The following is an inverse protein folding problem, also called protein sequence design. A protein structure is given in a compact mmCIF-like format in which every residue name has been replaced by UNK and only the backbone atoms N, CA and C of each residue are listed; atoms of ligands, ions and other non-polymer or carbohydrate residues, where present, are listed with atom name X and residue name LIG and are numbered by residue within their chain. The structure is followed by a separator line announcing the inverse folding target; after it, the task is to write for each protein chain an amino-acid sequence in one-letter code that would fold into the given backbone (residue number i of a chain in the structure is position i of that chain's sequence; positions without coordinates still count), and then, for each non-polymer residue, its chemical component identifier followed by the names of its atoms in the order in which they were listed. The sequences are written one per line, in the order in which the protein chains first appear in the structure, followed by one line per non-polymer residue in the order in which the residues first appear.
data_IF_402737585724
#
_entry.id   IF_402737585724
#
_cell.length_a   1.000
_cell.length_b   1.000
_cell.length_c   1.000
_cell.angle_alpha   90.00
_cell.angle_beta   90.00
_cell.angle_gamma   90.00
#
_symmetry.space_group_name_H-M   'P 1'
#
loop_
_entity.id
_entity.type
_entity.pdbx_description
1 polymer ?
#
# COMPACT_ATOMS: atom_id res chain seq x y z
N UNK A 1 4.81 18.08 -20.05
CA UNK A 1 3.97 17.25 -20.33
C UNK A 1 4.88 16.03 -20.16
N UNK A 2 4.75 14.93 -19.22
CA UNK A 2 5.66 13.86 -19.54
C UNK A 2 4.56 12.79 -20.41
N UNK A 3 4.56 12.43 -21.04
CA UNK A 3 3.73 10.85 -22.25
C UNK A 3 3.27 9.91 -20.99
N UNK A 4 2.50 9.76 -21.70
CA UNK A 4 1.53 8.33 -21.26
C UNK A 4 2.78 7.30 -21.16
N UNK A 5 3.85 7.81 -21.99
CA UNK A 5 4.80 6.76 -22.41
C UNK A 5 5.86 6.42 -21.65
N UNK A 6 6.51 7.59 -20.73
CA UNK A 6 7.29 7.44 -19.78
C UNK A 6 6.69 6.91 -18.52
N UNK A 7 5.19 7.12 -18.23
CA UNK A 7 4.45 6.23 -17.14
C UNK A 7 4.51 4.82 -17.37
N UNK A 8 4.16 4.59 -18.67
CA UNK A 8 4.26 3.17 -18.99
C UNK A 8 5.54 2.17 -19.14
N UNK A 9 6.17 2.60 -19.14
CA UNK A 9 7.85 2.46 -19.21
C UNK A 9 8.18 2.35 -17.65
N UNK A 10 7.55 3.07 -16.65
CA UNK A 10 8.06 3.12 -15.33
C UNK A 10 7.40 1.77 -14.94
N UNK A 11 6.10 1.75 -15.23
CA UNK A 11 5.34 0.36 -14.84
C UNK A 11 6.09 -1.22 -15.84
N UNK A 12 6.82 -0.72 -17.05
CA UNK A 12 7.91 -1.83 -17.49
C UNK A 12 9.00 -2.00 -16.84
N UNK A 13 9.83 -0.96 -16.56
CA UNK A 13 10.67 -1.91 -15.32
C UNK A 13 10.08 -1.90 -13.88
N UNK A 14 8.70 -1.77 -13.41
CA UNK A 14 8.59 -2.64 -12.45
C UNK A 14 7.98 -4.31 -12.74
N UNK A 15 7.43 -4.21 -14.01
CA UNK A 15 7.26 -5.60 -14.63
C UNK A 15 8.41 -6.12 -14.99
N UNK A 16 9.37 -6.06 -15.34
CA UNK A 16 10.88 -6.53 -15.17
C UNK A 16 11.51 -7.12 -13.72
N UNK A 17 11.43 -6.00 -13.29
CA UNK A 17 11.67 -6.79 -11.36
C UNK A 17 11.02 -7.78 -10.72
N UNK A 18 9.60 -7.41 -10.94
CA UNK A 18 8.80 -8.47 -10.63
C UNK A 18 9.12 -10.01 -11.08
N UNK A 19 9.72 -10.24 -12.32
CA UNK A 19 10.04 -11.68 -13.11
C UNK A 19 10.69 -12.35 -12.56
N UNK A 20 11.51 -11.65 -11.30
CA UNK A 20 13.06 -12.58 -10.75
C UNK A 20 12.40 -12.74 -9.33
N UNK A 21 11.11 -12.99 -8.94
CA UNK A 21 10.78 -13.35 -7.90
C UNK A 21 9.08 -13.75 -7.62
N UNK A 22 9.28 -15.05 -8.64
CA UNK A 22 8.17 -15.72 -8.36
C UNK A 22 9.27 -17.33 -8.47
N UNK A 23 8.78 -17.63 -7.13
CA UNK A 23 9.23 -19.29 -7.01
C UNK A 23 8.02 -19.51 -5.69
N UNK A 24 7.65 -20.27 -5.66
CA UNK A 24 6.55 -21.22 -4.85
C UNK A 24 6.24 -21.26 -3.46
N UNK A 25 4.55 -20.47 -3.34
CA UNK A 25 3.84 -21.63 -2.56
C UNK A 25 2.68 -21.78 -2.81
N UNK A 26 2.03 -22.93 -3.32
CA UNK A 26 0.77 -23.25 -3.51
C UNK A 26 0.91 -24.63 -2.02
N UNK A 27 -0.35 -23.72 -1.64
CA UNK A 27 -1.15 -24.35 -0.15
C UNK A 27 -2.76 -25.01 -0.87
N UNK A 28 -2.13 -26.02 0.03
CA UNK A 28 -3.63 -27.31 -0.51
C UNK A 28 -4.99 -26.72 0.18
N UNK A 29 -6.41 -27.11 -0.22
CA UNK A 29 -7.69 -26.89 0.14
C UNK A 29 -8.14 -27.72 1.00
N UNK A 30 -8.05 -27.28 2.34
CA UNK A 30 -9.06 -27.87 3.75
C UNK A 30 -10.14 -27.04 4.01
N UNK A 31 -11.32 -27.65 3.57
CA UNK A 31 -12.19 -27.53 3.46
C UNK A 31 -12.97 -27.67 5.28
N UNK A 32 -13.32 -26.62 5.67
CA UNK A 32 -13.78 -26.71 7.29
C UNK A 32 -15.13 -25.56 7.20
N UNK A 33 -16.52 -26.16 7.04
CA UNK A 33 -17.36 -25.82 7.23
C UNK A 33 -18.12 -25.51 8.69
N UNK A 34 -17.92 -24.01 9.19
CA UNK A 34 -18.78 -23.53 10.30
C UNK A 34 -19.34 -22.11 10.28
N UNK A 35 -20.50 -22.46 10.47
CA UNK A 35 -21.35 -20.90 9.97
C UNK A 35 -20.76 -20.32 11.46
N UNK A 36 -20.11 -18.59 11.34
CA UNK A 36 -19.98 -17.95 12.09
C UNK A 36 -20.25 -16.53 11.77
N UNK A 37 -21.78 -16.27 11.26
CA UNK A 37 -22.05 -14.79 10.65
C UNK A 37 -21.13 -13.19 11.25
N UNK A 38 -20.60 -13.42 12.82
CA UNK A 38 -19.98 -12.09 13.48
C UNK A 38 -18.40 -12.03 12.88
N UNK A 39 -18.43 -12.48 11.97
CA UNK A 39 -16.44 -13.09 11.93
C UNK A 39 -15.89 -12.40 9.92
N UNK A 40 -17.13 -11.94 9.40
CA UNK A 40 -16.62 -12.06 7.87
C UNK A 40 -16.17 -10.29 7.95
N UNK A 41 -15.10 -9.65 6.91
CA UNK A 41 -14.96 -8.18 6.09
C UNK A 41 -15.84 -7.19 6.27
N UNK A 42 -17.21 -7.53 6.21
CA UNK A 42 -18.73 -7.43 6.08
C UNK A 42 -18.64 -6.56 7.21
N UNK A 43 -18.39 -6.67 8.43
CA UNK A 43 -18.32 -6.44 10.05
C UNK A 43 -17.94 -4.41 9.76
N UNK A 44 -16.85 -4.71 8.61
CA UNK A 44 -16.18 -3.33 9.29
C UNK A 44 -16.67 -2.14 8.82
N UNK A 45 -17.57 -2.17 7.98
CA UNK A 45 -18.16 -1.10 7.33
C UNK A 45 -17.72 0.31 6.55
N UNK A 46 -17.03 -1.22 5.52
CA UNK A 46 -16.14 0.20 4.74
C UNK A 46 -17.18 0.74 3.66
N UNK A 47 -16.35 1.32 3.07
CA UNK A 47 -16.81 1.95 2.11
C UNK A 47 -17.48 0.69 0.69
N UNK A 48 -18.43 1.14 -0.23
CA UNK A 48 -19.15 -0.02 -1.25
C UNK A 48 -17.96 -0.08 -1.99
N UNK A 49 -16.93 0.39 -2.68
CA UNK A 49 -15.87 -0.13 -3.54
C UNK A 49 -14.94 -1.16 -3.03
N UNK A 50 -14.59 -1.19 -1.35
CA UNK A 50 -13.68 -2.24 -0.64
C UNK A 50 -14.71 -3.28 -0.20
N UNK A 51 -15.64 -3.19 -0.30
CA UNK A 51 -16.81 -4.03 0.14
C UNK A 51 -16.81 -4.96 -0.99
N UNK A 52 -16.97 -4.45 -2.47
CA UNK A 52 -16.95 -4.93 -3.86
C UNK A 52 -16.07 -5.80 -3.81
N UNK A 53 -14.28 -5.39 -3.18
CA UNK A 53 -13.14 -5.94 -3.63
C UNK A 53 -13.12 -6.93 -2.73
N UNK A 54 -13.61 -6.93 -1.45
CA UNK A 54 -13.47 -8.04 -0.65
C UNK A 54 -13.99 -9.19 -0.84
N UNK A 55 -15.13 -8.97 -1.46
CA UNK A 55 -16.25 -9.75 -2.10
C UNK A 55 -15.53 -10.65 -3.34
N UNK A 56 -15.07 -10.07 -3.92
CA UNK A 56 -14.69 -10.65 -5.91
C UNK A 56 -13.25 -10.81 -5.53
N UNK A 57 -12.33 -10.93 -4.30
CA UNK A 57 -11.25 -11.75 -3.89
C UNK A 57 -11.28 -12.66 -3.39
N UNK A 58 -12.46 -12.69 -2.68
CA UNK A 58 -12.58 -13.98 -1.59
C UNK A 58 -12.19 -13.85 -0.20
N UNK A 59 -11.76 -13.03 0.18
CA UNK A 59 -11.77 -12.42 1.50
C UNK A 59 -12.81 -12.86 2.70
N UNK A 60 -13.05 -13.78 2.60
CA UNK A 60 -14.21 -14.70 3.76
C UNK A 60 -14.24 -14.01 5.60
N UNK A 61 -13.04 -14.61 5.65
CA UNK A 61 -12.19 -14.41 6.98
C UNK A 61 -11.09 -13.45 7.54
N UNK A 62 -10.88 -12.46 8.28
CA UNK A 62 -10.27 -11.68 8.69
C UNK A 62 -8.99 -12.39 9.43
N UNK A 63 -7.81 -12.71 9.49
CA UNK A 63 -7.00 -13.06 10.55
C UNK A 63 -6.97 -12.32 12.08
N UNK A 64 -6.17 -12.75 13.04
CA UNK A 64 -6.43 -12.54 13.95
C UNK A 64 -5.71 -10.99 14.33
N UNK A 65 -4.70 -10.82 13.67
CA UNK A 65 -4.36 -9.43 13.65
C UNK A 65 -5.10 -8.31 12.45
N UNK A 66 -5.50 -8.54 12.03
CA UNK A 66 -6.50 -8.04 11.22
C UNK A 66 -7.63 -8.01 12.13
N UNK A 67 -8.67 -8.62 12.34
CA UNK A 67 -9.83 -8.63 13.29
C UNK A 67 -9.38 -7.48 15.04
N UNK A 68 -8.30 -7.43 14.77
CA UNK A 68 -8.00 -6.69 16.59
C UNK A 68 -7.50 -4.95 15.83
N UNK A 69 -6.80 -5.29 14.45
CA UNK A 69 -6.32 -4.00 13.98
C UNK A 69 -7.07 -2.87 13.56
N UNK A 70 -7.76 -3.51 12.59
CA UNK A 70 -8.55 -2.96 11.48
C UNK A 70 -9.99 -2.24 11.63
N UNK A 71 -10.59 -2.72 13.13
CA UNK A 71 -11.49 -1.59 13.88
C UNK A 71 -10.79 -0.29 14.46
N UNK A 72 -9.95 -0.24 15.32
CA UNK A 72 -9.11 0.90 15.76
C UNK A 72 -8.45 1.18 14.55
N UNK A 73 -7.57 0.90 13.38
CA UNK A 73 -7.17 1.55 12.29
C UNK A 73 -8.30 2.09 11.50
N UNK A 74 -9.65 2.09 11.48
CA UNK A 74 -10.08 2.88 10.37
C UNK A 74 -10.88 4.08 11.21
N UNK A 75 -10.64 3.88 12.37
CA UNK A 75 -10.75 5.09 13.13
C UNK A 75 -9.98 6.51 13.12
N UNK A 76 -8.96 5.91 12.75
CA UNK A 76 -7.59 6.75 12.65
C UNK A 76 -6.45 6.63 13.95
N UNK A 77 -6.78 5.77 14.80
CA UNK A 77 -6.32 5.83 15.93
C UNK A 77 -4.53 5.29 15.81
N UNK A 78 -3.70 5.80 16.51
CA UNK A 78 -2.59 5.42 15.88
C UNK A 78 -2.28 3.85 16.64
N UNK A 79 -1.32 3.21 16.18
CA UNK A 79 -1.20 1.30 16.05
C UNK A 79 -0.14 0.86 15.83
N UNK A 80 0.64 0.71 17.27
CA UNK A 80 1.66 -0.50 16.61
C UNK A 80 1.42 -1.67 16.47
N UNK A 81 1.88 -2.67 15.87
CA UNK A 81 1.35 -4.12 15.65
C UNK A 81 2.20 -4.46 15.07
N UNK A 82 2.56 -5.92 16.15
CA UNK A 82 3.88 -7.13 15.78
C UNK A 82 2.59 -8.22 15.28
N UNK A 83 3.37 -8.83 14.66
CA UNK A 83 2.28 -9.90 14.05
C UNK A 83 3.72 -10.88 13.24
N UNK A 84 3.61 -12.27 12.75
CA UNK A 84 4.44 -13.08 12.28
C UNK A 84 3.82 -12.64 10.58
N UNK A 85 4.95 -12.67 9.98
CA UNK A 85 5.29 -12.53 8.50
C UNK A 85 3.86 -13.49 8.03
N UNK A 86 3.66 -12.75 6.56
CA UNK A 86 1.85 -13.46 6.45
C UNK A 86 0.68 -14.04 6.45
N UNK A 87 0.73 -13.13 8.38
CA UNK A 87 -0.19 -12.70 8.91
C UNK A 87 -1.30 -11.44 8.38
N UNK A 88 -0.93 -10.86 7.32
CA UNK A 88 -1.70 -9.98 6.83
C UNK A 88 -2.11 -8.40 7.61
N UNK A 89 -0.80 -8.21 8.17
CA UNK A 89 -0.75 -7.29 8.07
C UNK A 89 -0.65 -5.93 7.41
N UNK A 90 0.11 -5.89 6.10
CA UNK A 90 -0.02 -5.36 5.15
C UNK A 90 -1.53 -4.68 4.58
N UNK A 91 -2.17 -5.63 4.98
CA UNK A 91 -4.11 -5.43 4.27
C UNK A 91 -4.45 -4.62 5.73
N UNK A 92 -4.17 -4.86 6.51
CA UNK A 92 -4.30 -4.21 7.55
C UNK A 92 -4.49 -2.34 7.18
N UNK A 93 -3.26 -2.34 7.08
CA UNK A 93 -3.09 -0.58 6.74
C UNK A 93 -3.78 -0.27 5.49
N UNK A 94 -3.38 -1.24 4.35
CA UNK A 94 -3.99 -0.51 2.52
C UNK A 94 -5.52 -0.24 3.08
N UNK A 95 -6.63 -1.44 3.82
CA UNK A 95 -7.90 -1.26 4.27
C UNK A 95 -8.26 0.15 4.73
N UNK A 96 -7.30 0.50 6.04
CA UNK A 96 -7.56 1.46 6.79
C UNK A 96 -7.07 2.68 5.81
N UNK A 97 -5.94 2.62 5.06
CA UNK A 97 -5.80 4.06 4.48
C UNK A 97 -6.84 4.72 3.72
N UNK A 98 -7.25 3.08 2.46
CA UNK A 98 -8.41 3.56 1.64
C UNK A 98 -9.12 4.16 2.30
N UNK A 99 -9.83 3.36 3.10
CA UNK A 99 -10.93 3.28 4.09
C UNK A 99 -11.28 4.92 4.38
N UNK A 100 -10.43 5.97 4.77
CA UNK A 100 -10.15 7.12 5.35
C UNK A 100 -9.73 8.18 4.10
N UNK A 101 -9.39 7.55 2.91
CA UNK A 101 -8.87 8.61 2.22
C UNK A 101 -9.32 9.23 1.57
N UNK A 102 -9.79 10.44 1.03
CA UNK A 102 -10.48 11.44 0.16
C UNK A 102 -9.32 12.07 -0.58
N UNK A 103 -9.32 11.51 -1.63
CA UNK A 103 -8.04 11.93 -2.74
C UNK A 103 -8.13 13.22 -3.19
N UNK A 104 -7.47 13.97 -3.24
CA UNK A 104 -7.65 15.50 -3.47
C UNK A 104 -6.18 15.62 -5.00
N UNK A 105 -6.55 15.58 -6.24
CA UNK A 105 -5.69 15.87 -6.65
C UNK A 105 -3.90 16.78 -6.55
N UNK A 106 -2.88 16.28 -7.03
CA UNK A 106 -1.49 16.94 -6.35
C UNK A 106 -1.41 16.99 -4.95
N UNK A 107 -1.45 15.98 -4.07
CA UNK A 107 -1.58 15.82 -2.72
C UNK A 107 -1.37 14.73 -2.22
N UNK A 108 -0.26 14.26 -1.50
CA UNK A 108 0.09 12.64 -1.01
C UNK A 108 -0.58 13.23 0.43
N UNK A 109 -1.75 12.57 0.77
CA UNK A 109 -2.24 11.78 1.63
C UNK A 109 -1.87 10.87 2.49
N UNK A 110 -1.28 9.56 2.14
CA UNK A 110 -0.25 8.38 2.31
C UNK A 110 0.83 8.48 2.20
N UNK A 111 1.69 8.09 3.28
CA UNK A 111 3.12 7.68 2.72
C UNK A 111 2.87 6.44 3.63
N UNK A 112 4.11 5.35 2.86
CA UNK A 112 4.04 4.17 3.51
C UNK A 112 5.53 3.91 3.44
N UNK A 113 6.11 3.77 4.28
CA UNK A 113 8.08 3.44 4.48
C UNK A 113 8.32 2.37 4.43
N UNK A 114 9.21 1.63 4.05
CA UNK A 114 9.60 -0.07 3.90
C UNK A 114 11.11 0.15 3.95
N UNK A 115 11.93 -1.36 4.10
CA UNK A 115 13.38 -1.16 3.85
C UNK A 115 13.62 -1.49 2.94
N UNK A 116 13.14 -2.13 1.79
CA UNK A 116 13.51 -2.49 0.45
C UNK A 116 12.92 -2.29 -0.77
N UNK A 117 13.46 -2.19 -1.71
CA UNK A 117 12.62 -1.81 -3.04
C UNK A 117 11.31 -2.90 -3.39
N UNK A 118 11.68 -4.57 -3.33
CA UNK A 118 10.94 -5.33 -3.78
C UNK A 118 9.84 -5.15 -2.84
N UNK A 119 9.78 -4.58 -1.63
CA UNK A 119 8.85 -4.69 -0.46
C UNK A 119 7.66 -3.54 -1.17
N UNK A 120 8.69 -2.09 -1.43
CA UNK A 120 7.75 -1.18 -1.77
C UNK A 120 7.26 -1.37 -3.25
N UNK A 121 7.70 -2.29 -3.81
CA UNK A 121 6.83 -2.73 -5.79
C UNK A 121 5.93 -3.42 -5.17
N UNK A 122 5.94 -4.36 -3.89
CA UNK A 122 4.55 -5.27 -3.08
C UNK A 122 3.84 -4.73 -2.84
N UNK A 123 3.77 -3.50 -1.91
CA UNK A 123 2.86 -2.74 -1.27
C UNK A 123 2.23 -2.01 -2.22
N UNK A 124 2.58 -1.55 -3.14
CA UNK A 124 1.93 -0.44 -4.17
C UNK A 124 1.40 -1.42 -5.55
N UNK A 125 1.36 -2.56 -5.36
CA UNK A 125 0.71 -3.47 -6.25
C UNK A 125 -0.14 -4.09 -5.46
N UNK A 126 -0.25 -4.36 -4.09
CA UNK A 126 -1.46 -4.76 -3.48
C UNK A 126 -2.38 -3.05 -2.95
N UNK A 127 -1.99 -1.87 -3.01
CA UNK A 127 -2.69 -1.05 -3.02
C UNK A 127 -3.44 -0.78 -4.43
N UNK A 128 -2.72 -1.32 -5.46
CA UNK A 128 -3.54 -0.53 -7.04
C UNK A 128 -4.89 -2.10 -6.55
N UNK A 129 -4.05 -3.17 -6.34
CA UNK A 129 -5.25 -4.41 -5.91
C UNK A 129 -6.42 -3.69 -5.31
N UNK A 130 -6.32 -3.17 -4.07
CA UNK A 130 -7.40 -2.96 -3.37
C UNK A 130 -8.23 -2.52 -3.93
N UNK A 131 -7.40 -0.93 -4.62
CA UNK A 131 -7.69 0.04 -5.36
C UNK A 131 -8.75 0.06 -6.50
N UNK A 132 -8.47 -1.16 -6.77
CA UNK A 132 -9.38 -1.42 -8.20
C UNK A 132 -10.84 -0.80 -8.84
N UNK A 133 -11.71 -0.11 -7.82
CA UNK A 133 -12.78 -0.18 -7.79
C UNK A 133 -12.93 1.65 -7.31
N UNK A 134 -12.00 2.00 -7.30
CA UNK A 134 -11.85 3.46 -6.59
C UNK A 134 -10.70 4.18 -7.78
N UNK A 135 -11.11 4.80 -9.39
CA UNK A 135 -10.32 4.98 -10.19
C UNK A 135 -9.42 6.71 -10.24
N UNK A 136 -10.18 7.29 -9.24
CA UNK A 136 -9.25 8.69 -8.61
C UNK A 136 -8.03 7.97 -7.83
N UNK A 137 -8.31 7.00 -7.19
CA UNK A 137 -6.90 7.09 -6.55
C UNK A 137 -5.37 6.12 -7.18
N UNK A 138 -4.52 7.04 -6.95
CA UNK A 138 -3.05 7.45 -7.62
C UNK A 138 -2.56 6.58 -6.61
N UNK A 139 -1.32 5.73 -6.78
CA UNK A 139 -0.58 5.01 -6.20
C UNK A 139 0.94 5.00 -6.47
N UNK A 140 1.99 5.61 -6.04
CA UNK A 140 3.11 5.30 -6.94
C UNK A 140 4.66 4.65 -5.60
N UNK A 141 5.46 4.23 -6.18
CA UNK A 141 6.57 3.38 -5.21
C UNK A 141 7.85 4.63 -6.10
N UNK A 142 8.40 5.16 -4.91
CA UNK A 142 9.71 5.79 -4.86
C UNK A 142 10.79 5.18 -4.49
N UNK A 143 11.76 4.27 -5.37
CA UNK A 143 12.69 3.59 -4.74
C UNK A 143 14.41 3.76 -5.17
N UNK A 144 15.09 3.58 -4.75
CA UNK A 144 16.71 3.80 -4.82
C UNK A 144 16.65 3.24 -6.55
N UNK A 145 18.05 3.39 -6.94
CA UNK A 145 18.50 2.68 -8.60
C UNK A 145 17.97 3.46 -9.94
N UNK A 146 17.13 3.91 -9.75
CA UNK A 146 16.34 5.02 -10.45
C UNK A 146 16.64 6.23 -10.58
N UNK A 147 16.47 7.64 -11.85
CA UNK A 147 17.39 8.56 -11.52
C UNK A 147 15.96 9.10 -11.19
N UNK A 148 16.71 9.69 -10.24
CA UNK A 148 15.75 11.07 -9.28
C UNK A 148 14.73 11.86 -10.14
N UNK A 149 14.93 12.42 -11.25
CA UNK A 149 14.36 13.64 -11.95
C UNK A 149 13.14 12.91 -12.34
N UNK A 150 12.87 11.67 -12.82
CA UNK A 150 11.85 10.49 -13.10
C UNK A 150 10.87 11.16 -12.14
N UNK A 151 11.09 10.77 -10.76
CA UNK A 151 10.26 10.54 -9.95
C UNK A 151 10.20 12.75 -9.40
N UNK A 152 10.54 13.05 -9.66
CA UNK A 152 10.62 15.02 -9.47
C UNK A 152 9.37 14.96 -10.88
N UNK A 153 9.79 14.31 -11.31
CA UNK A 153 8.61 14.93 -13.04
C UNK A 153 7.27 14.58 -12.92
N UNK A 154 7.34 12.87 -12.23
CA UNK A 154 5.88 12.65 -11.82
C UNK A 154 5.37 13.09 -10.61
N UNK A 155 6.37 13.30 -9.89
CA UNK A 155 5.02 14.59 -8.63
C UNK A 155 4.81 15.42 -9.23
N UNK A 156 5.93 16.51 -9.66
CA UNK A 156 4.80 17.74 -10.64
C UNK A 156 4.05 17.11 -11.32
N UNK A 157 3.73 16.16 -12.15
CA UNK A 157 2.73 16.46 -12.87
C UNK A 157 1.99 15.33 -12.79
N UNK A 158 1.86 14.66 -12.18
CA UNK A 158 1.11 13.15 -12.06
C UNK A 158 1.04 13.03 -10.87
N UNK A 159 1.20 13.76 -9.10
CA UNK A 159 1.35 13.67 -8.14
C UNK A 159 0.58 12.26 -7.89
N UNK A 160 1.11 11.14 -7.19
CA UNK A 160 -0.09 10.92 -6.40
C UNK A 160 -0.78 10.55 -5.20
N UNK A 161 -1.74 9.83 -4.70
CA UNK A 161 -2.42 10.41 -3.51
C UNK A 161 -1.98 9.24 -2.27
N UNK A 162 -1.08 8.53 -2.79
CA UNK A 162 -0.39 7.52 -1.47
C UNK A 162 0.95 7.13 -2.65
N UNK A 163 1.78 7.36 -1.89
CA UNK A 163 3.06 7.08 -1.43
C UNK A 163 3.79 6.06 -0.89
N UNK A 164 4.54 4.87 -1.71
CA UNK A 164 5.20 3.53 -0.92
C UNK A 164 6.54 4.02 -1.59
N UNK A 165 7.29 4.08 -0.21
CA UNK A 165 8.77 4.09 -0.69
C UNK A 165 10.22 4.04 0.06
N UNK A 166 11.18 3.58 -0.34
CA UNK A 166 12.42 3.32 0.47
C UNK A 166 12.84 4.49 1.42
N UNK A 167 13.03 4.73 2.39
CA UNK A 167 13.31 5.29 3.24
C UNK A 167 14.79 6.99 2.65
N UNK A 168 15.06 5.56 1.79
CA UNK A 168 16.27 7.08 1.32
C UNK A 168 16.22 8.07 -0.06
N UNK A 169 15.21 6.88 -1.15
CA UNK A 169 14.57 7.70 -1.53
C UNK A 169 13.43 8.95 -1.15
N UNK A 170 12.54 8.83 -0.25
CA UNK A 170 11.49 9.51 -0.05
C UNK A 170 12.58 10.78 0.72
N UNK A 171 13.58 10.57 1.56
CA UNK A 171 14.29 11.59 2.23
C UNK A 171 14.42 12.24 1.29
N UNK A 172 15.18 12.12 0.37
CA UNK A 172 15.81 12.87 -0.77
C UNK A 172 14.92 13.89 -2.21
N UNK A 173 13.52 13.18 -2.15
CA UNK A 173 12.72 13.61 -2.69
C UNK A 173 12.16 14.88 -1.60
N UNK A 174 12.10 14.70 -0.67
CA UNK A 174 11.40 15.10 0.58
C UNK A 174 11.99 16.84 0.82
N UNK A 175 14.00 16.36 1.04
CA UNK A 175 14.79 17.30 1.20
C UNK A 175 14.90 18.29 -0.12
N UNK A 176 14.60 17.91 -1.48
CA UNK A 176 14.53 18.78 -2.61
C UNK A 176 13.56 19.43 -2.81
N UNK A 177 12.57 18.98 -1.88
CA UNK A 177 10.94 19.94 -2.15
C UNK A 177 9.91 19.40 -3.16
N UNK A 178 10.70 18.61 -3.85
CA UNK A 178 9.72 17.65 -5.14
C UNK A 178 8.22 17.00 -4.41
N UNK A 179 8.86 16.37 -3.33
CA UNK A 179 8.08 14.85 -2.65
C UNK A 179 7.34 16.41 -1.19
N UNK A 180 6.38 16.87 -1.77
CA UNK A 180 5.23 17.66 -0.22
C UNK A 180 4.74 16.62 0.46
N UNK A 181 5.54 16.71 1.49
CA UNK A 181 4.63 15.78 2.53
C UNK A 181 3.71 16.89 3.74
N UNK A 182 3.10 18.05 3.05
CA UNK A 182 2.36 18.80 4.11
C UNK A 182 0.98 18.15 4.40
N UNK A 183 0.33 17.31 3.58
CA UNK A 183 -0.84 16.97 3.36
C UNK A 183 -0.91 15.63 3.96
N UNK A 184 -0.14 14.51 4.01
CA UNK A 184 -0.17 13.72 4.91
C UNK A 184 -0.85 13.68 5.87
N UNK A 185 -1.45 12.60 6.13
CA UNK A 185 -2.56 12.21 7.03
C UNK A 185 -2.48 10.68 7.40
N UNK A 186 -1.59 10.11 7.28
CA UNK A 186 -1.27 8.48 7.51
C UNK A 186 -0.26 8.53 7.06
N UNK A 187 0.56 7.93 8.25
CA UNK A 187 2.46 7.63 8.63
C UNK A 187 2.34 6.31 8.52
N UNK A 188 2.90 5.08 7.82
CA UNK A 188 2.78 3.82 7.77
C UNK A 188 4.63 3.53 7.76
N UNK A 189 4.65 2.63 8.87
CA UNK A 189 6.46 2.05 8.63
C UNK A 189 6.21 0.27 8.74
N UNK A 190 6.41 -0.02 7.37
CA UNK A 190 6.23 -1.52 7.30
C UNK A 190 7.72 -2.40 7.97
N UNK A 191 7.81 -2.69 8.19
CA UNK A 191 8.98 -3.79 8.59
C UNK A 191 9.80 -2.85 9.65
N UNK A 192 9.11 -2.30 10.56
CA UNK A 192 9.81 -0.97 11.15
C UNK A 192 11.16 -1.39 12.28
N UNK A 193 11.50 -2.64 12.83
CA UNK A 193 12.48 -2.93 13.11
C UNK A 193 13.59 -3.01 12.29
N UNK A 194 13.31 -3.32 10.95
CA UNK A 194 14.06 -2.90 9.57
C UNK A 194 14.51 -1.64 9.19
N UNK A 195 13.42 -1.15 9.16
CA UNK A 195 13.50 0.57 8.80
C UNK A 195 14.55 1.34 10.53
N UNK A 196 13.99 1.17 11.00
CA UNK A 196 14.76 1.55 12.22
C UNK A 196 16.25 0.89 12.47
N UNK A 197 16.79 0.27 12.13
CA UNK A 197 18.31 -0.33 12.18
C UNK A 197 19.09 0.80 12.25
N UNK A 198 19.99 0.99 12.99
CA UNK A 198 21.17 2.36 12.73
C UNK A 198 21.72 1.69 11.79
N UNK A 199 21.83 2.76 10.79
CA UNK A 199 23.17 2.75 9.51
C UNK A 199 24.10 2.94 9.66
#
# INVERSE_FOLDING_TARGET
MLDEAEIANYHEIDDAQETKTKNETSLQHGTIRGSNVSSSFNNFLFKPELVRFVMDFGFEHPSEVQRQSIPQAILGTDIVCQAKSGMGKTTVFILATLQQLKPVDGQVSVLVLCHTSNLAFSIRHEYERFCKYMSAVKVLAFVGGLPIKNHENILKNNCPHIVVGTLGRILTLARSKALNLHYVKHFIIDECDRVLEPL
#
